data_IF_752988336279
#
_entry.id   IF_752988336279
#
_cell.length_a   1.000
_cell.length_b   1.000
_cell.length_c   1.000
_cell.angle_alpha   90.00
_cell.angle_beta   90.00
_cell.angle_gamma   90.00
#
_symmetry.space_group_name_H-M   'P 1'
#
loop_
_entity.id
_entity.type
_entity.pdbx_description
1 polymer ?
#
# COMPACT_ATOMS: atom_id res chain seq x y z
N UNK A 1 -18.01 -16.69 -5.70
CA UNK A 1 -18.25 -17.15 -4.37
C UNK A 1 -16.47 -16.13 -4.08
N UNK A 2 -16.59 -16.11 -2.54
CA UNK A 2 -15.23 -15.25 -1.65
C UNK A 2 -14.06 -16.34 -1.80
N UNK A 3 -13.06 -16.24 -2.11
CA UNK A 3 -11.98 -16.89 -2.44
C UNK A 3 -11.49 -16.99 -0.68
N UNK A 4 -11.48 -17.78 0.05
CA UNK A 4 -11.04 -18.41 1.50
C UNK A 4 -9.47 -18.96 1.19
N UNK A 5 -8.80 -18.19 1.80
CA UNK A 5 -7.14 -18.34 2.13
C UNK A 5 -6.92 -18.62 3.63
N UNK A 6 -6.33 -19.93 3.96
CA UNK A 6 -6.25 -20.40 5.16
C UNK A 6 -4.54 -20.61 5.09
N UNK A 7 -3.74 -19.45 6.23
CA UNK A 7 -2.63 -19.33 6.52
C UNK A 7 -2.31 -20.23 7.75
N UNK A 8 -1.11 -20.65 7.91
CA UNK A 8 -0.79 -20.87 9.16
C UNK A 8 0.74 -20.01 9.57
N UNK A 9 0.82 -19.80 10.58
CA UNK A 9 2.16 -18.49 11.07
C UNK A 9 2.66 -18.66 12.64
N UNK A 10 3.57 -18.88 12.35
CA UNK A 10 4.39 -19.12 13.64
C UNK A 10 5.11 -18.00 14.20
N UNK A 11 4.62 -17.83 15.13
CA UNK A 11 4.85 -16.64 16.28
C UNK A 11 6.15 -17.29 16.91
N UNK A 12 7.27 -15.99 17.52
CA UNK A 12 8.07 -16.94 18.45
C UNK A 12 8.21 -15.43 19.50
N UNK A 13 8.72 -15.82 20.88
CA UNK A 13 9.17 -15.03 21.64
C UNK A 13 8.70 -13.76 22.07
N UNK A 14 8.47 -12.85 22.30
CA UNK A 14 8.30 -11.00 22.18
C UNK A 14 6.85 -11.74 21.55
N UNK A 15 7.18 -12.15 20.20
CA UNK A 15 5.78 -11.49 19.48
C UNK A 15 4.48 -12.48 19.75
N UNK A 16 4.58 -13.52 20.20
CA UNK A 16 3.74 -14.63 20.62
C UNK A 16 3.11 -14.05 21.92
N UNK A 17 4.24 -13.46 22.86
CA UNK A 17 3.11 -12.90 24.57
C UNK A 17 2.82 -11.75 23.90
N UNK A 18 3.36 -10.90 22.98
CA UNK A 18 2.53 -9.57 22.52
C UNK A 18 1.08 -9.80 21.82
N UNK A 19 1.07 -10.91 20.98
CA UNK A 19 -0.51 -11.08 20.65
C UNK A 19 -1.49 -11.81 22.09
N UNK A 20 -0.65 -12.42 22.55
CA UNK A 20 -1.64 -12.95 23.70
C UNK A 20 -2.33 -12.24 24.60
N UNK A 21 -1.15 -11.39 25.02
CA UNK A 21 -1.73 -10.09 26.04
C UNK A 21 -2.58 -9.13 25.37
N UNK A 22 -2.60 -9.09 23.73
CA UNK A 22 -4.08 -8.50 23.06
C UNK A 22 -5.57 -9.06 22.56
N UNK A 23 -4.89 -10.23 22.87
CA UNK A 23 -6.45 -11.35 22.43
C UNK A 23 -6.76 -12.07 23.29
N UNK A 24 -8.19 -12.43 23.48
CA UNK A 24 -8.80 -13.19 24.34
C UNK A 24 -9.91 -12.11 25.25
N UNK A 25 -10.70 -12.56 26.03
CA UNK A 25 -11.83 -11.94 27.36
C UNK A 25 -11.82 -10.19 27.03
N UNK A 26 -10.24 -10.19 28.17
CA UNK A 26 -9.42 -8.84 28.07
C UNK A 26 -8.82 -8.25 27.39
N UNK A 27 -8.43 -8.86 26.09
CA UNK A 27 -7.52 -8.17 24.75
C UNK A 27 -8.59 -7.30 23.64
N UNK A 28 -7.62 -6.92 23.09
CA UNK A 28 -8.25 -5.50 21.99
C UNK A 28 -9.24 -6.43 20.91
N UNK A 29 -8.72 -7.95 20.76
CA UNK A 29 -9.56 -8.68 19.67
C UNK A 29 -9.90 -9.81 20.44
N UNK A 30 -10.85 -10.86 19.70
CA UNK A 30 -11.45 -12.26 20.22
C UNK A 30 -10.70 -13.00 19.90
N UNK A 31 -9.62 -13.06 19.11
CA UNK A 31 -9.03 -13.83 18.05
C UNK A 31 -7.36 -13.55 17.65
N UNK A 32 -6.63 -14.49 17.41
CA UNK A 32 -5.64 -13.98 16.69
C UNK A 32 -5.97 -13.76 14.81
N UNK A 33 -7.12 -15.12 14.52
CA UNK A 33 -7.30 -14.22 13.27
C UNK A 33 -7.84 -13.11 13.12
N UNK A 34 -8.38 -12.24 13.84
CA UNK A 34 -8.90 -10.96 14.00
C UNK A 34 -8.17 -10.04 13.57
N UNK A 35 -6.98 -10.18 15.04
CA UNK A 35 -5.72 -9.39 14.94
C UNK A 35 -4.99 -9.44 13.50
N UNK A 36 -4.71 -10.49 13.03
CA UNK A 36 -3.88 -10.53 11.82
C UNK A 36 -4.45 -9.86 10.47
N UNK A 37 -5.67 -9.93 10.59
CA UNK A 37 -6.42 -9.89 9.24
C UNK A 37 -6.45 -7.85 9.42
N UNK A 38 -6.72 -7.75 11.12
CA UNK A 38 -6.63 -6.59 11.05
C UNK A 38 -5.22 -5.93 10.43
N UNK A 39 -4.15 -6.25 10.90
CA UNK A 39 -2.49 -5.77 10.91
C UNK A 39 -2.39 -6.44 9.27
N UNK A 40 -3.37 -6.84 8.36
CA UNK A 40 -2.90 -7.26 6.98
C UNK A 40 -3.61 -5.82 6.22
N UNK A 41 -4.73 -5.45 7.02
CA UNK A 41 -5.51 -4.22 6.37
C UNK A 41 -4.77 -3.00 6.61
N UNK A 42 -4.38 -2.10 7.67
CA UNK A 42 -3.26 -1.78 7.83
C UNK A 42 -2.60 -1.09 7.11
N UNK A 43 -1.65 -2.52 6.66
CA UNK A 43 -0.34 -2.64 6.06
C UNK A 43 -0.67 -2.40 4.66
N UNK A 44 -1.83 -2.96 4.28
CA UNK A 44 -2.67 -2.41 2.54
C UNK A 44 -3.13 -1.23 2.81
N UNK A 45 -2.97 -0.88 3.81
CA UNK A 45 -3.60 0.69 3.94
C UNK A 45 -2.15 2.21 3.66
N UNK A 46 -1.37 1.56 4.56
CA UNK A 46 -0.22 2.07 4.52
C UNK A 46 0.47 2.02 3.26
N UNK A 47 0.71 0.66 2.25
CA UNK A 47 1.24 0.32 1.13
C UNK A 47 0.17 1.67 0.27
N UNK A 48 -1.17 1.27 -0.17
CA UNK A 48 -1.84 2.12 -1.06
C UNK A 48 -1.58 4.02 -0.56
N UNK A 49 -1.59 4.21 0.64
CA UNK A 49 -1.70 5.66 1.31
C UNK A 49 0.16 6.32 0.34
N UNK A 50 1.56 5.13 0.49
CA UNK A 50 2.68 5.93 0.33
C UNK A 50 2.62 5.77 -1.30
N UNK A 51 2.16 4.77 -2.08
CA UNK A 51 2.30 4.71 -3.18
C UNK A 51 1.30 6.00 -3.97
N UNK A 52 0.18 6.58 -3.10
CA UNK A 52 -0.71 7.80 -3.80
C UNK A 52 0.10 8.79 -3.60
N UNK A 53 0.71 9.37 -2.17
CA UNK A 53 1.35 9.88 -1.65
C UNK A 53 2.29 10.52 -2.85
N UNK A 54 3.29 9.33 -3.37
CA UNK A 54 4.29 9.12 -4.41
C UNK A 54 4.02 9.91 -5.41
N UNK A 55 2.68 9.06 -5.91
CA UNK A 55 2.31 9.89 -6.70
C UNK A 55 1.81 11.27 -6.81
N UNK A 56 0.82 11.59 -6.03
CA UNK A 56 0.79 12.74 -5.92
C UNK A 56 1.59 13.87 -6.09
N UNK A 57 2.79 13.38 -5.18
CA UNK A 57 4.01 14.37 -5.16
C UNK A 57 4.80 14.72 -6.60
N UNK A 58 5.10 13.53 -7.37
CA UNK A 58 5.53 13.40 -8.79
C UNK A 58 4.67 14.46 -9.71
N UNK A 59 3.23 13.92 -9.47
CA UNK A 59 2.38 14.62 -10.15
C UNK A 59 2.50 16.31 -9.92
N UNK A 60 2.46 16.76 -8.81
CA UNK A 60 2.11 18.14 -8.33
C UNK A 60 4.04 18.67 -8.43
N UNK A 61 4.99 18.56 -8.65
CA UNK A 61 6.15 18.41 -9.09
C UNK A 61 6.00 18.82 -10.44
N UNK A 62 5.72 18.06 -11.39
CA UNK A 62 5.67 18.71 -12.87
C UNK A 62 4.17 19.34 -13.40
N UNK A 63 3.70 19.57 -12.60
CA UNK A 63 2.17 20.86 -12.82
C UNK A 63 2.67 22.04 -12.43
N UNK A 64 3.63 22.01 -11.38
CA UNK A 64 4.29 23.08 -10.67
C UNK A 64 4.95 24.14 -12.14
N UNK A 65 4.96 23.80 -13.06
CA UNK A 65 5.50 24.28 -13.92
C UNK A 65 4.76 25.51 -14.87
N UNK A 66 4.93 26.59 -15.22
CA UNK A 66 4.21 27.59 -16.00
C UNK A 66 3.64 26.97 -17.12
N UNK A 67 2.81 27.62 -17.51
CA UNK A 67 2.33 27.02 -18.51
C UNK A 67 3.22 27.13 -19.85
N UNK A 68 3.62 28.35 -19.72
CA UNK A 68 4.59 28.86 -21.07
C UNK A 68 5.56 27.69 -21.39
N UNK A 69 6.08 26.99 -20.28
CA UNK A 69 6.89 26.23 -20.63
C UNK A 69 6.70 24.65 -20.97
N UNK A 70 5.25 24.26 -21.28
CA UNK A 70 4.78 23.32 -22.40
C UNK A 70 5.37 23.51 -23.51
N UNK A 71 5.16 22.70 -24.52
CA UNK A 71 5.17 22.98 -25.92
C UNK A 71 4.39 21.39 -26.51
N UNK A 72 3.53 22.10 -27.59
CA UNK A 72 3.01 20.87 -28.38
C UNK A 72 3.61 19.58 -28.74
N UNK A 73 3.44 18.25 -28.66
CA UNK A 73 3.69 17.47 -28.69
C UNK A 73 2.87 16.52 -28.98
N UNK A 74 2.86 15.75 -30.44
CA UNK A 74 2.31 14.86 -31.04
C UNK A 74 2.68 12.56 -30.37
N UNK A 75 1.70 12.10 -30.26
CA UNK A 75 2.56 10.50 -30.24
C UNK A 75 3.28 10.49 -31.37
N UNK A 76 3.04 10.78 -32.84
CA UNK A 76 3.96 10.52 -33.77
C UNK A 76 5.72 10.99 -33.59
N UNK A 77 5.39 11.89 -33.46
CA UNK A 77 7.06 12.62 -32.56
C UNK A 77 7.38 11.67 -31.46
N UNK A 78 6.88 11.13 -30.49
CA UNK A 78 6.84 10.55 -29.48
C UNK A 78 7.70 9.25 -29.98
N UNK A 79 6.80 8.74 -30.83
CA UNK A 79 7.54 6.97 -31.35
C UNK A 79 8.41 7.46 -32.47
N UNK A 80 9.04 8.35 -33.12
CA UNK A 80 9.77 8.79 -33.81
C UNK A 80 11.34 8.69 -33.19
N UNK A 81 10.50 9.66 -32.01
CA UNK A 81 12.11 9.83 -31.07
C UNK A 81 12.69 8.33 -30.71
N UNK A 82 12.29 7.52 -30.18
CA UNK A 82 12.34 6.40 -29.21
C UNK A 82 12.14 4.85 -30.48
N UNK A 83 12.62 5.18 -31.59
CA UNK A 83 12.66 4.24 -32.58
C UNK A 83 14.35 3.76 -32.68
N UNK A 84 15.19 3.87 -32.27
CA UNK A 84 16.56 3.41 -32.50
C UNK A 84 16.43 1.82 -31.59
#
# INVERSE_FOLDING_TARGET
>A
MSRTTTMTVRLSGALSDFVAANVGETGSYENVSEYIRDLIRRDKERVEREAFDRLKAELAHAFAAPESTYRPLTAAEVIARNKA
#
